data_IF_129674182053
#
_entry.id   IF_129674182053
#
_cell.length_a   1.000
_cell.length_b   1.000
_cell.length_c   1.000
_cell.angle_alpha   90.00
_cell.angle_beta   90.00
_cell.angle_gamma   90.00
#
_symmetry.space_group_name_H-M   'P 1'
#
loop_
_entity.id
_entity.type
_entity.pdbx_description
1 polymer ?
#
# COMPACT_ATOMS: atom_id res chain seq x y z
N UNK A 1 -9.88 -1.58 3.32
CA UNK A 1 -10.35 -1.00 2.38
C UNK A 1 -9.20 -0.08 2.21
N UNK A 2 -7.75 -0.23 1.37
CA UNK A 2 -6.80 0.58 1.49
C UNK A 2 -6.87 1.40 0.19
N UNK A 3 -7.50 2.94 0.44
CA UNK A 3 -7.44 3.78 -0.81
C UNK A 3 -5.96 5.25 -0.49
N UNK A 4 -6.19 6.06 -1.77
CA UNK A 4 -5.55 6.91 -1.71
C UNK A 4 -3.66 6.61 -1.71
N UNK A 5 -3.35 5.43 -1.72
CA UNK A 5 -1.96 4.84 -1.71
C UNK A 5 -0.69 4.30 -2.63
N UNK A 6 -0.93 5.49 -3.81
CA UNK A 6 -0.23 5.81 -4.84
C UNK A 6 1.27 6.52 -3.99
N UNK A 7 1.19 7.01 -3.37
CA UNK A 7 -0.09 8.02 -1.91
C UNK A 7 -0.41 9.24 -3.48
N UNK A 8 -1.71 9.58 -2.57
CA UNK A 8 -2.18 10.53 -3.59
C UNK A 8 -2.32 11.88 -2.12
N UNK A 9 -1.30 12.83 -2.71
CA UNK A 9 -0.80 13.71 -1.31
C UNK A 9 -1.85 15.13 -1.54
N UNK A 10 -2.28 15.31 -2.38
CA UNK A 10 -2.98 16.87 -2.50
C UNK A 10 -1.89 17.82 -3.09
N UNK A 11 -1.77 19.16 -2.28
CA UNK A 11 -0.83 19.59 -2.79
C UNK A 11 0.64 19.42 -2.61
N UNK A 12 0.84 18.47 -1.95
CA UNK A 12 2.44 18.08 -1.08
C UNK A 12 2.63 17.27 -2.45
N UNK A 13 4.29 17.61 -2.43
CA UNK A 13 5.11 17.17 -3.20
C UNK A 13 5.62 15.45 -2.89
N UNK A 14 5.37 14.57 -3.61
CA UNK A 14 5.46 13.02 -3.17
C UNK A 14 7.51 12.51 -2.76
N UNK A 15 8.34 13.89 -3.59
CA UNK A 15 9.25 13.63 -3.69
C UNK A 15 9.68 14.49 -2.14
N UNK A 16 8.94 15.08 -1.42
CA UNK A 16 9.58 15.17 -0.15
C UNK A 16 9.69 13.79 1.14
N UNK A 17 8.36 12.88 0.53
CA UNK A 17 8.45 11.39 1.37
C UNK A 17 10.31 10.85 0.96
N UNK A 18 11.03 10.42 1.90
CA UNK A 18 11.80 9.27 1.90
C UNK A 18 11.76 8.54 2.97
N UNK A 19 12.16 7.12 2.52
CA UNK A 19 12.55 5.88 3.51
C UNK A 19 13.46 5.68 4.41
N UNK A 20 13.87 5.01 4.75
CA UNK A 20 14.99 4.13 5.39
C UNK A 20 15.77 5.42 6.29
N UNK A 21 14.72 6.29 7.04
CA UNK A 21 15.02 7.64 7.64
C UNK A 21 16.06 8.43 7.21
N UNK A 22 15.49 8.93 5.98
CA UNK A 22 15.86 9.62 4.70
C UNK A 22 17.00 9.50 3.89
N UNK A 23 16.96 8.05 3.95
CA UNK A 23 18.66 7.64 3.19
C UNK A 23 18.04 6.88 1.67
N UNK A 24 16.65 6.80 1.67
CA UNK A 24 15.87 6.38 0.51
C UNK A 24 14.59 7.56 -0.14
N UNK A 25 14.94 7.95 -1.42
CA UNK A 25 13.96 8.82 -1.99
C UNK A 25 12.94 7.99 -2.50
N UNK A 26 11.98 8.71 -2.52
CA UNK A 26 10.53 8.02 -2.55
C UNK A 26 10.33 7.49 -3.97
N UNK A 27 11.33 8.13 -5.31
CA UNK A 27 11.64 7.12 -6.50
C UNK A 27 11.46 5.80 -6.02
N UNK A 28 12.56 5.10 -5.02
CA UNK A 28 13.23 4.03 -4.69
C UNK A 28 11.50 3.04 -4.76
N UNK A 29 10.92 3.50 -3.99
CA UNK A 29 9.64 2.48 -3.58
C UNK A 29 8.32 3.04 -3.74
N UNK A 30 8.39 4.31 -4.93
CA UNK A 30 7.13 4.90 -5.54
C UNK A 30 5.77 3.86 -5.89
N UNK A 31 6.45 2.93 -6.93
CA UNK A 31 5.03 1.45 -7.07
C UNK A 31 5.53 0.66 -6.07
N UNK A 32 6.20 0.58 -5.18
CA UNK A 32 5.73 -0.63 -4.38
C UNK A 32 5.54 -0.11 -2.62
N UNK A 33 5.24 1.66 -2.74
CA UNK A 33 4.48 2.17 -1.62
C UNK A 33 3.37 1.25 -0.88
N UNK A 34 2.18 1.02 -2.12
CA UNK A 34 1.09 0.40 -1.84
C UNK A 34 0.82 -0.82 -1.30
N UNK A 35 2.27 -1.44 -1.89
CA UNK A 35 2.20 -3.00 -1.51
C UNK A 35 2.71 -3.25 -0.38
N UNK A 36 3.75 -2.29 0.11
CA UNK A 36 3.75 -2.39 1.66
C UNK A 36 2.91 -2.14 2.41
N UNK A 37 2.28 -1.04 2.23
CA UNK A 37 0.75 -0.60 2.70
C UNK A 37 -0.25 -2.21 2.86
N UNK A 38 -0.32 -3.13 1.68
CA UNK A 38 -1.03 -4.02 1.48
C UNK A 38 -0.68 -5.73 2.63
N UNK A 39 0.91 -5.47 2.40
CA UNK A 39 1.45 -6.03 3.35
C UNK A 39 0.93 -6.24 5.00
N UNK A 40 1.88 -4.66 5.05
CA UNK A 40 1.37 -4.45 6.47
C UNK A 40 -0.22 -4.76 6.89
N UNK A 41 -1.17 -4.28 6.14
CA UNK A 41 -2.53 -4.65 6.73
C UNK A 41 -3.15 -5.60 6.86
N UNK A 42 -2.18 -7.00 5.31
CA UNK A 42 -2.98 -8.33 5.95
C UNK A 42 -1.98 -9.08 7.50
N UNK A 43 -1.26 -8.56 7.35
CA UNK A 43 -0.39 -9.09 8.72
C UNK A 43 -1.11 -8.21 9.89
N UNK A 44 -1.43 -7.53 9.83
CA UNK A 44 -2.17 -6.76 11.21
C UNK A 44 -3.81 -7.64 11.20
N UNK A 45 -4.47 -8.18 10.24
CA UNK A 45 -5.73 -8.54 10.11
C UNK A 45 -5.69 -10.17 10.54
N UNK A 46 -4.41 -10.64 10.04
CA UNK A 46 -4.21 -12.28 10.38
C UNK A 46 -3.61 -12.25 11.78
N UNK A 47 -3.20 -11.39 12.44
CA UNK A 47 -2.49 -11.29 14.06
C UNK A 47 -4.10 -10.93 14.64
N UNK A 48 -4.43 -9.73 14.04
CA UNK A 48 -6.18 -9.74 15.31
C UNK A 48 -7.61 -10.70 15.02
N UNK A 49 -7.02 -11.92 13.64
CA UNK A 49 -8.05 -13.04 13.96
C UNK A 49 -7.33 -13.93 13.31
N UNK A 50 -6.44 -14.75 13.97
CA UNK A 50 -5.60 -15.94 12.92
C UNK A 50 -6.11 -16.90 12.41
N UNK A 51 -7.15 -17.27 12.59
CA UNK A 51 -8.26 -18.26 11.84
C UNK A 51 -9.22 -17.81 10.99
N UNK A 52 -9.35 -16.34 10.79
CA UNK A 52 -9.81 -15.62 9.73
C UNK A 52 -9.36 -15.71 8.58
N UNK A 53 -10.02 -15.50 7.48
CA UNK A 53 -9.28 -14.75 6.33
C UNK A 53 -9.52 -13.61 5.46
N UNK A 54 -8.66 -12.41 6.12
CA UNK A 54 -9.50 -11.12 5.73
C UNK A 54 -9.57 -10.56 3.99
N UNK A 55 -10.20 -10.11 3.71
CA UNK A 55 -10.53 -9.82 2.77
C UNK A 55 -10.00 -7.79 2.80
N UNK A 56 -8.58 -7.71 2.09
CA UNK A 56 -8.59 -6.62 1.66
C UNK A 56 -8.66 -5.62 0.43
N UNK A 57 -9.19 -4.66 -0.09
CA UNK A 57 -8.98 -4.16 -1.15
C UNK A 57 -8.20 -2.76 -1.57
N UNK A 58 -7.38 -2.49 -2.38
CA UNK A 58 -6.54 -1.62 -2.80
C UNK A 58 -6.83 -0.92 -4.49
N UNK A 59 -6.40 0.39 -4.01
CA UNK A 59 -6.50 1.05 -5.38
C UNK A 59 -5.33 0.93 -6.26
N UNK A 60 -3.89 1.11 -5.90
CA UNK A 60 -2.93 1.18 -6.38
C UNK A 60 -2.33 -0.18 -5.90
N UNK A 61 -1.19 -0.67 -6.99
CA UNK A 61 -0.85 -2.16 -6.78
C UNK A 61 0.91 -2.35 -7.59
N UNK A 62 1.35 -3.45 -7.35
CA UNK A 62 2.74 -3.42 -8.17
C UNK A 62 2.59 -5.18 -8.57
N UNK A 63 3.43 -5.70 -8.90
CA UNK A 63 3.58 -7.16 -8.81
C UNK A 63 3.98 -7.89 -7.58
N UNK A 64 3.16 -8.98 -6.97
CA UNK A 64 3.13 -9.49 -5.90
C UNK A 64 2.37 -8.94 -4.94
N UNK A 65 1.32 -7.85 -5.12
CA UNK A 65 -0.02 -7.29 -4.28
C UNK A 65 -0.96 -8.38 -4.85
N UNK A 66 -0.87 -8.78 -5.37
CA UNK A 66 -2.40 -10.16 -5.42
C UNK A 66 -2.52 -11.00 -4.28
N UNK A 67 -0.76 -10.93 -3.75
CA UNK A 67 -1.14 -12.11 -2.44
C UNK A 67 -1.89 -11.57 -1.32
N UNK A 68 -1.88 -10.81 -1.00
CA UNK A 68 -2.19 -9.72 0.26
C UNK A 68 -3.46 -9.18 -0.18
N UNK A 69 -4.57 -8.51 -1.18
CA UNK A 69 -5.22 -7.57 -1.08
C UNK A 69 -6.18 -8.10 -3.17
N UNK A 70 -7.12 -7.93 -2.73
CA UNK A 70 -7.71 -7.51 -4.38
C UNK A 70 -7.65 -6.11 -4.55
N UNK A 71 -8.03 -5.57 -5.66
CA UNK A 71 -7.65 -4.70 -7.24
C UNK A 71 -9.27 -4.40 -7.60
N UNK A 72 -9.48 -2.91 -7.12
CA UNK A 72 -10.41 -2.24 -8.29
C UNK A 72 -9.82 -0.90 -9.24
N UNK A 73 -10.21 -0.83 -10.07
CA UNK A 73 -10.12 0.00 -10.92
C UNK A 73 -9.89 1.94 -11.06
N UNK A 74 -10.16 2.19 -9.46
CA UNK A 74 -9.98 3.58 -9.24
C UNK A 74 -11.91 3.82 -9.77
N UNK A 75 -11.68 5.44 -9.43
CA UNK A 75 -13.15 6.17 -9.61
C UNK A 75 -13.15 6.01 -11.50
N UNK A 76 -14.59 5.39 -11.98
CA UNK A 76 -14.58 4.99 -13.17
C UNK A 76 -15.75 6.34 -13.87
#
# INVERSE_FOLDING_TARGET
WLDMNDPATGYSRTEEMCFQHGQAPHERYHNQYAHFMALASRAACEQRDPDGRPFLLTRSACAGTQRYTAVWTGDN
#
